data_IF_889565771650
#
_entry.id   IF_889565771650
#
_cell.length_a   1.000
_cell.length_b   1.000
_cell.length_c   1.000
_cell.angle_alpha   90.00
_cell.angle_beta   90.00
_cell.angle_gamma   90.00
#
_symmetry.space_group_name_H-M   'P 1'
#
loop_
_entity.id
_entity.type
_entity.pdbx_description
1 polymer ?
#
# COMPACT_ATOMS: atom_id res chain seq x y z
N UNK A 1 -3.00 28.21 35.42
CA UNK A 1 -2.04 27.88 34.34
C UNK A 1 -1.49 26.79 34.30
N UNK A 2 -1.56 25.53 35.55
CA UNK A 2 -1.01 24.07 34.98
C UNK A 2 -2.07 23.61 34.47
N UNK A 3 -3.55 23.25 34.51
CA UNK A 3 -4.01 22.51 33.55
C UNK A 3 -4.20 23.00 31.39
N UNK A 4 -3.53 24.15 31.20
CA UNK A 4 -3.24 24.90 30.37
C UNK A 4 -2.38 23.91 29.52
N UNK A 5 -0.91 23.84 30.58
CA UNK A 5 -0.04 23.36 30.00
C UNK A 5 0.11 21.99 30.14
N UNK A 6 -0.70 20.97 30.69
CA UNK A 6 -1.46 19.97 30.40
C UNK A 6 -1.57 19.42 28.96
N UNK A 7 -2.54 20.47 28.50
CA UNK A 7 -3.31 20.43 27.09
C UNK A 7 -2.36 21.06 26.10
N UNK A 8 -1.33 21.58 26.22
CA UNK A 8 -0.29 21.65 25.32
C UNK A 8 0.61 20.73 24.36
N UNK A 9 0.85 20.42 25.92
CA UNK A 9 1.79 18.74 25.87
C UNK A 9 1.16 17.77 25.22
N UNK A 10 -0.30 17.28 25.31
CA UNK A 10 -1.35 16.68 25.08
C UNK A 10 -1.42 16.59 23.47
N UNK A 11 -2.01 17.93 22.96
CA UNK A 11 -1.78 18.55 21.27
C UNK A 11 -0.42 18.43 21.26
N UNK A 12 0.79 18.14 21.46
CA UNK A 12 2.24 18.58 20.93
C UNK A 12 2.12 16.51 20.93
N UNK A 13 2.15 15.96 21.55
CA UNK A 13 1.88 14.48 21.67
C UNK A 13 0.92 13.40 21.16
N UNK A 14 -0.31 13.99 20.40
CA UNK A 14 -0.77 13.92 19.87
C UNK A 14 -0.10 14.10 17.96
N UNK A 15 -0.22 15.51 17.97
CA UNK A 15 0.59 15.71 16.69
C UNK A 15 2.08 15.22 16.12
N UNK A 16 3.14 14.96 17.33
CA UNK A 16 4.27 13.89 17.31
C UNK A 16 3.54 12.49 16.90
N UNK A 17 2.93 11.66 17.56
CA UNK A 17 2.39 10.53 16.52
C UNK A 17 1.73 10.80 15.99
N UNK A 18 1.18 11.37 15.30
CA UNK A 18 0.19 11.76 14.03
C UNK A 18 1.20 11.85 12.57
N UNK A 19 2.52 12.56 12.69
CA UNK A 19 3.51 12.96 12.07
C UNK A 19 3.98 11.02 11.91
N UNK A 20 4.37 10.43 13.22
CA UNK A 20 5.29 9.37 13.18
C UNK A 20 4.63 8.11 12.60
N UNK A 21 3.28 8.42 12.96
CA UNK A 21 2.20 7.10 11.89
C UNK A 21 2.37 7.12 10.47
N UNK A 22 2.40 8.66 10.41
CA UNK A 22 2.03 8.95 9.19
C UNK A 22 3.27 8.68 7.95
N UNK A 23 4.53 8.77 8.71
CA UNK A 23 5.66 8.67 8.16
C UNK A 23 5.83 7.10 7.76
N UNK A 24 5.13 6.21 8.94
CA UNK A 24 5.65 4.58 9.49
C UNK A 24 4.89 4.23 7.96
N UNK A 25 3.76 5.06 8.20
CA UNK A 25 2.62 4.85 6.61
C UNK A 25 3.49 4.08 5.33
N UNK A 26 3.88 5.45 5.11
CA UNK A 26 4.48 6.04 3.73
C UNK A 26 5.80 4.85 3.72
N UNK A 27 6.44 4.73 4.61
CA UNK A 27 7.49 4.39 4.41
C UNK A 27 7.16 2.75 4.31
N UNK A 28 6.11 1.72 5.08
CA UNK A 28 5.76 0.43 5.16
C UNK A 28 5.26 0.52 3.64
N UNK A 29 4.36 1.69 2.79
CA UNK A 29 3.93 1.29 1.46
C UNK A 29 4.90 1.50 0.32
N UNK A 30 6.14 2.33 0.50
CA UNK A 30 7.09 2.09 -0.43
C UNK A 30 7.65 0.64 -0.16
N UNK A 31 7.99 -0.06 0.81
CA UNK A 31 8.80 -1.60 1.32
C UNK A 31 8.01 -2.64 0.27
N UNK A 32 6.38 -2.06 1.05
CA UNK A 32 5.64 -3.39 -0.07
C UNK A 32 5.60 -2.96 -1.34
N UNK A 33 5.63 -1.80 -2.05
CA UNK A 33 5.58 -1.86 -3.37
C UNK A 33 7.18 -2.13 -4.01
N UNK A 34 8.51 -2.01 -2.86
CA UNK A 34 9.40 -2.30 -3.89
C UNK A 34 9.57 -4.29 -3.52
N UNK A 35 9.12 -4.90 -2.72
CA UNK A 35 9.11 -6.30 -2.63
C UNK A 35 8.12 -6.65 -3.39
N UNK A 36 6.65 -6.43 -4.09
CA UNK A 36 6.20 -6.54 -5.19
C UNK A 36 7.01 -6.57 -6.42
N UNK A 37 7.45 -5.14 -6.67
CA UNK A 37 8.23 -5.20 -8.15
C UNK A 37 9.27 -5.90 -8.07
N UNK A 38 10.09 -6.38 -7.05
CA UNK A 38 11.06 -7.62 -7.27
C UNK A 38 10.53 -8.67 -7.19
N UNK A 39 9.74 -9.21 -6.33
CA UNK A 39 8.84 -10.52 -7.19
C UNK A 39 8.45 -10.90 -8.67
N UNK A 40 7.23 -9.75 -8.75
CA UNK A 40 7.06 -10.17 -10.25
C UNK A 40 8.25 -9.87 -11.00
N UNK A 41 9.47 -9.22 -11.30
CA UNK A 41 10.52 -8.82 -11.55
C UNK A 41 11.21 -10.22 -12.05
N UNK A 42 11.70 -11.13 -10.54
CA UNK A 42 11.98 -12.34 -10.43
C UNK A 42 11.09 -13.24 -10.98
N UNK A 43 10.05 -13.23 -10.69
CA UNK A 43 8.73 -14.71 -11.08
C UNK A 43 8.73 -14.49 -12.83
N UNK A 44 8.65 -12.82 -13.76
CA UNK A 44 8.31 -13.19 -15.37
C UNK A 44 9.67 -12.28 -15.78
N UNK A 45 10.41 -12.44 -15.21
CA UNK A 45 12.03 -12.11 -15.94
C UNK A 45 11.53 -10.72 -17.10
N UNK A 46 10.82 -9.39 -16.63
CA UNK A 46 10.64 -8.36 -17.00
C UNK A 46 11.77 -7.90 -16.18
N UNK A 47 12.10 -6.40 -16.57
CA UNK A 47 12.91 -5.58 -16.31
C UNK A 47 12.01 -4.28 -16.04
N UNK A 48 10.20 -4.11 -16.02
CA UNK A 48 9.81 -2.84 -15.40
C UNK A 48 8.33 -3.67 -15.42
N UNK A 49 7.42 -3.16 -13.94
CA UNK A 49 6.26 -3.45 -14.18
C UNK A 49 5.71 -2.12 -14.62
N UNK A 50 5.00 -2.22 -15.69
CA UNK A 50 3.81 -1.49 -16.37
C UNK A 50 3.09 -0.67 -15.29
N UNK A 51 3.01 0.07 -14.58
CA UNK A 51 2.12 0.46 -13.31
C UNK A 51 1.72 -0.15 -12.36
N UNK A 52 2.04 0.65 -11.15
CA UNK A 52 2.23 0.03 -9.55
C UNK A 52 1.66 0.85 -9.00
N UNK A 53 0.31 0.66 -8.68
CA UNK A 53 -0.60 1.94 -7.86
C UNK A 53 -1.03 0.97 -6.14
N UNK A 54 0.06 2.01 -5.23
CA UNK A 54 -0.82 1.07 -3.91
C UNK A 54 -2.55 1.71 -4.04
N UNK A 55 -2.91 0.63 -3.22
CA UNK A 55 -4.67 0.55 -3.25
C UNK A 55 -4.35 0.10 -1.41
N UNK A 56 -5.07 0.97 -0.69
CA UNK A 56 -5.51 1.43 0.64
C UNK A 56 -7.12 1.08 0.55
N UNK A 57 -6.98 -0.32 1.61
CA UNK A 57 -8.33 -0.76 1.86
C UNK A 57 -8.72 -0.35 3.54
N UNK A 58 -9.51 0.83 3.54
CA UNK A 58 -9.66 1.10 4.63
C UNK A 58 -10.36 -0.03 5.94
N UNK A 59 -11.25 -0.79 5.18
CA UNK A 59 -11.62 -1.83 6.20
C UNK A 59 -11.58 -2.62 7.03
N UNK A 60 -10.16 -2.55 6.69
CA UNK A 60 -9.38 -4.03 7.26
C UNK A 60 -8.21 -3.34 8.62
N UNK A 61 -8.39 -3.51 9.68
CA UNK A 61 -7.99 -2.76 11.06
C UNK A 61 -6.23 -3.55 10.85
N UNK A 62 -6.05 -4.51 10.37
CA UNK A 62 -4.72 -4.84 10.30
C UNK A 62 -3.63 -4.14 9.28
N UNK A 63 -2.68 -3.63 9.51
CA UNK A 63 -1.89 -2.67 8.09
C UNK A 63 -1.49 -3.56 7.10
N UNK A 64 -0.93 -4.64 7.52
CA UNK A 64 -0.87 -5.85 6.14
C UNK A 64 -1.73 -5.93 5.36
N UNK A 65 -3.17 -5.76 5.80
CA UNK A 65 -4.67 -5.87 5.26
C UNK A 65 -5.32 -4.53 3.85
N UNK A 66 -4.01 -3.49 4.66
CA UNK A 66 -4.74 -1.96 3.96
C UNK A 66 -3.92 -2.00 2.78
N UNK A 67 -2.54 -2.58 2.55
CA UNK A 67 -1.74 -2.27 1.56
C UNK A 67 -1.60 -2.84 0.77
N UNK A 68 -2.05 -2.95 -0.57
CA UNK A 68 -2.18 -3.91 -1.93
C UNK A 68 -0.95 -2.74 -2.68
N UNK A 69 -0.64 -3.72 -3.73
CA UNK A 69 -0.21 -3.26 -4.85
C UNK A 69 -0.78 -3.93 -6.23
N UNK A 70 -1.35 -3.15 -7.31
CA UNK A 70 -1.82 -3.07 -8.35
C UNK A 70 -0.74 -3.19 -9.55
N UNK A 71 -0.49 -4.56 -10.15
CA UNK A 71 0.68 -4.25 -11.07
C UNK A 71 0.10 -4.92 -12.57
N UNK A 72 0.60 -4.03 -13.68
CA UNK A 72 -0.28 -4.39 -14.78
C UNK A 72 1.51 -4.48 -15.75
N UNK A 73 1.80 -5.57 -16.16
CA UNK A 73 2.48 -6.14 -16.83
C UNK A 73 2.55 -6.65 -18.08
N UNK A 74 3.18 -6.70 -19.19
CA UNK A 74 2.78 -7.14 -20.74
C UNK A 74 2.86 -8.70 -20.84
N UNK A 75 3.74 -9.56 -20.12
CA UNK A 75 4.04 -10.61 -19.57
C UNK A 75 2.68 -11.50 -18.78
N UNK A 76 1.84 -10.39 -18.19
CA UNK A 76 0.56 -11.23 -17.54
C UNK A 76 -0.33 -11.21 -18.32
N UNK A 77 -1.00 -11.72 -18.17
CA UNK A 77 -2.00 -12.72 -19.05
C UNK A 77 -3.62 -11.60 -19.10
N UNK A 78 -3.11 -9.92 -18.68
CA UNK A 78 -4.59 -9.43 -18.18
C UNK A 78 -4.86 -8.48 -19.66
N UNK A 79 -6.04 -8.25 -19.33
CA UNK A 79 -6.83 -7.00 -20.54
C UNK A 79 -5.96 -5.73 -20.11
N UNK A 80 -6.52 -4.58 -21.33
CA UNK A 80 -5.55 -3.53 -21.22
C UNK A 80 -6.01 -2.42 -19.42
N UNK A 81 -7.55 -3.24 -19.38
CA UNK A 81 -7.89 -2.38 -17.94
C UNK A 81 -8.13 -3.50 -16.79
N UNK A 82 -6.94 -3.94 -16.58
CA UNK A 82 -7.09 -5.10 -15.70
C UNK A 82 -5.68 -5.32 -15.15
N UNK A 83 -5.71 -5.18 -14.03
CA UNK A 83 -4.28 -5.27 -12.83
C UNK A 83 -4.37 -6.63 -12.21
N UNK A 84 -3.04 -7.46 -11.67
CA UNK A 84 -2.91 -8.52 -10.81
C UNK A 84 -2.86 -7.60 -9.74
N UNK A 85 -3.15 -8.24 -8.78
CA UNK A 85 -3.24 -7.44 -7.45
C UNK A 85 -2.29 -8.42 -6.53
N UNK A 86 -1.56 -7.88 -5.74
CA UNK A 86 -0.50 -8.29 -4.74
C UNK A 86 -0.71 -7.73 -3.25
N UNK A 87 -0.43 -8.20 -1.77
CA UNK A 87 0.00 -7.82 -0.83
C UNK A 87 1.21 -8.82 -0.38
N UNK A 88 1.51 -7.72 0.98
CA UNK A 88 2.59 -8.29 1.77
C UNK A 88 1.73 -8.83 3.02
N UNK A 89 1.67 -10.32 3.13
CA UNK A 89 1.25 -11.31 4.42
C UNK A 89 2.21 -12.00 4.99
N UNK A 90 2.58 -11.58 6.05
CA UNK A 90 3.59 -12.47 6.63
C UNK A 90 5.01 -12.27 6.56
N UNK A 91 5.64 -10.69 6.12
CA UNK A 91 6.62 -11.06 5.05
C UNK A 91 7.13 -11.20 3.71
N UNK A 92 5.75 -12.28 3.45
CA UNK A 92 5.55 -12.65 1.90
C UNK A 92 4.87 -11.75 0.90
N UNK A 93 5.37 -12.08 -0.30
CA UNK A 93 4.45 -10.83 -1.06
C UNK A 93 3.39 -12.32 -1.70
N UNK A 94 2.12 -12.49 -1.84
CA UNK A 94 1.09 -12.91 -2.45
C UNK A 94 0.19 -12.36 -3.06
N UNK A 95 -0.34 -13.18 -4.43
CA UNK A 95 -0.92 -12.43 -5.21
C UNK A 95 -2.80 -12.67 -4.65
N UNK A 96 -3.54 -11.97 -5.10
CA UNK A 96 -4.81 -12.00 -4.40
C UNK A 96 -5.82 -12.04 -5.34
N UNK A 97 -5.47 -11.92 -6.97
CA UNK A 97 -6.12 -11.95 -8.23
C UNK A 97 -5.74 -10.53 -9.04
N UNK A 98 -7.18 -10.56 -9.68
CA UNK A 98 -7.86 -9.27 -11.08
C UNK A 98 -8.44 -8.31 -10.26
N UNK A 99 -8.33 -7.13 -11.07
CA UNK A 99 -8.81 -6.16 -10.72
C UNK A 99 -8.80 -5.45 -12.00
N UNK A 100 -10.24 -4.65 -12.25
CA UNK A 100 -10.48 -3.72 -12.99
C UNK A 100 -10.06 -2.11 -12.51
N UNK A 101 -10.12 -1.61 -13.72
CA UNK A 101 -9.86 0.00 -13.66
C UNK A 101 -10.39 0.81 -12.65
N UNK A 102 -11.81 0.53 -12.75
CA UNK A 102 -12.81 1.31 -12.43
C UNK A 102 -12.94 0.83 -10.85
N UNK A 103 -12.94 -0.54 -10.75
CA UNK A 103 -12.88 -0.70 -9.00
C UNK A 103 -11.53 -0.46 -8.12
N UNK A 104 -10.40 -0.13 -8.59
CA UNK A 104 -9.57 0.54 -8.25
C UNK A 104 -9.59 1.80 -7.85
N UNK A 105 -10.13 2.50 -9.09
CA UNK A 105 -10.52 4.17 -8.25
C UNK A 105 -11.68 4.57 -7.50
N UNK A 106 -12.71 3.13 -7.45
CA UNK A 106 -13.71 3.24 -6.85
C UNK A 106 -12.66 3.09 -4.86
N UNK A 107 -12.35 2.88 -4.75
CA UNK A 107 -11.54 2.33 -3.54
C UNK A 107 -10.45 3.44 -2.89
N UNK A 108 -9.73 4.32 -4.24
CA UNK A 108 -8.86 5.64 -3.91
C UNK A 108 -10.36 6.40 -3.24
N UNK A 109 -11.32 6.50 -3.37
CA UNK A 109 -12.27 7.54 -2.41
C UNK A 109 -13.03 7.44 -1.02
#
# INVERSE_FOLDING_TARGET
MKKLMWIVCLVLVAAASYVYITRYDRAYEQDVMRQVVEHVEHTYGTSEPVVVKSYYNDKHRAKDKRYAVAVRADVLPLKPNEYMTYRLQDGQVIERGIIDEESLLKTER
#
